data_IF_301298458153
#
_entry.id   IF_301298458153
#
_cell.length_a   1.000
_cell.length_b   1.000
_cell.length_c   1.000
_cell.angle_alpha   90.00
_cell.angle_beta   90.00
_cell.angle_gamma   90.00
#
_symmetry.space_group_name_H-M   'P 1'
#
loop_
_entity.id
_entity.type
_entity.pdbx_description
1 polymer ?
#
# COMPACT_ATOMS: atom_id res chain seq x y z
N UNK A 1 -1.49 -18.65 -10.40
CA UNK A 1 -0.27 -18.64 -9.48
C UNK A 1 -0.42 -18.41 -7.95
N UNK A 2 -0.17 -18.55 -7.18
CA UNK A 2 -0.79 -19.00 -5.55
C UNK A 2 0.45 -17.51 -5.33
N UNK A 3 -0.12 -16.84 -4.17
CA UNK A 3 0.91 -15.86 -3.69
C UNK A 3 1.60 -15.96 -2.46
N UNK A 4 1.38 -17.45 -1.56
CA UNK A 4 1.07 -17.94 -0.39
C UNK A 4 2.78 -17.67 0.05
N UNK A 5 4.15 -17.52 -0.76
CA UNK A 5 5.31 -17.66 -0.94
C UNK A 5 5.63 -15.68 -0.31
N UNK A 6 5.09 -14.92 -1.05
CA UNK A 6 5.20 -13.43 -0.54
C UNK A 6 4.45 -13.10 0.41
N UNK A 7 3.07 -13.63 0.18
CA UNK A 7 2.24 -13.52 1.53
C UNK A 7 2.81 -13.79 2.78
N UNK A 8 3.53 -15.21 2.95
CA UNK A 8 4.45 -15.59 4.17
C UNK A 8 5.62 -14.61 4.57
N UNK A 9 6.14 -14.41 3.52
CA UNK A 9 7.84 -13.57 3.19
C UNK A 9 6.91 -12.07 3.86
N UNK A 10 5.78 -11.54 4.30
CA UNK A 10 5.15 -10.29 4.40
C UNK A 10 4.89 -10.56 5.68
N UNK A 11 4.24 -10.96 6.26
CA UNK A 11 3.86 -11.97 7.18
C UNK A 11 5.20 -12.15 8.72
N UNK A 12 6.26 -12.65 7.64
CA UNK A 12 6.78 -12.68 8.94
C UNK A 12 7.54 -11.52 9.87
N UNK A 13 7.33 -11.90 11.34
CA UNK A 13 7.63 -10.81 12.16
C UNK A 13 9.56 -10.48 12.05
N UNK A 14 9.51 -9.40 13.12
CA UNK A 14 11.00 -9.41 13.10
C UNK A 14 11.55 -8.91 12.14
N UNK A 15 11.58 -9.35 10.74
CA UNK A 15 12.40 -8.96 9.54
C UNK A 15 11.90 -7.63 9.36
N UNK A 16 12.54 -6.53 9.26
CA UNK A 16 12.16 -5.03 8.45
C UNK A 16 12.13 -5.50 7.33
N UNK A 17 11.26 -3.90 6.91
CA UNK A 17 10.68 -3.96 5.48
C UNK A 17 11.47 -4.00 4.40
N UNK A 18 12.68 -3.13 4.92
CA UNK A 18 13.73 -2.73 3.77
C UNK A 18 14.87 -4.66 3.85
N UNK A 19 14.86 -4.73 4.81
CA UNK A 19 15.48 -6.51 4.64
C UNK A 19 14.40 -7.58 3.97
N UNK A 20 13.33 -7.05 4.03
CA UNK A 20 12.34 -7.82 3.38
C UNK A 20 12.77 -7.47 2.18
N UNK A 21 12.65 -6.69 1.27
CA UNK A 21 13.25 -6.03 0.28
C UNK A 21 14.80 -6.25 0.09
N UNK A 22 15.30 -6.93 0.56
CA UNK A 22 17.11 -7.22 -0.28
C UNK A 22 16.53 -8.42 -0.06
N UNK A 23 16.22 -9.12 0.22
CA UNK A 23 15.38 -10.29 0.73
C UNK A 23 15.00 -11.26 -0.90
N UNK A 24 13.96 -10.34 -1.14
CA UNK A 24 13.30 -10.50 -2.82
C UNK A 24 13.86 -10.15 -4.08
N UNK A 25 15.38 -9.48 -3.77
CA UNK A 25 16.01 -8.68 -5.29
C UNK A 25 17.18 -10.01 -4.94
N UNK A 26 17.63 -10.39 -3.76
CA UNK A 26 18.60 -11.63 -3.91
C UNK A 26 18.12 -12.90 -4.48
N UNK A 27 16.62 -13.03 -3.99
CA UNK A 27 16.04 -14.24 -4.77
C UNK A 27 15.08 -14.25 -5.41
N UNK A 28 15.36 -13.18 -5.36
CA UNK A 28 13.65 -13.08 -7.02
C UNK A 28 12.64 -13.28 -6.52
N UNK A 29 12.19 -14.14 -5.37
CA UNK A 29 10.62 -14.36 -4.65
C UNK A 29 10.65 -14.81 -3.28
N UNK A 30 9.56 -14.56 -3.08
CA UNK A 30 9.27 -14.92 -1.76
C UNK A 30 9.37 -16.33 -2.04
N UNK A 31 9.07 -17.16 -3.01
CA UNK A 31 9.23 -18.82 -2.88
C UNK A 31 10.76 -18.73 -2.97
N UNK A 32 11.83 -17.86 -3.84
CA UNK A 32 13.13 -18.28 -3.32
C UNK A 32 13.58 -18.26 -2.03
N UNK A 33 13.24 -16.98 -1.27
CA UNK A 33 13.50 -16.69 -0.23
C UNK A 33 13.46 -17.98 0.91
N UNK A 34 12.27 -18.41 0.69
CA UNK A 34 11.17 -19.80 1.69
C UNK A 34 12.33 -21.04 1.10
N UNK A 35 12.60 -21.89 -0.14
CA UNK A 35 13.96 -22.38 -0.52
C UNK A 35 15.29 -22.03 0.11
N UNK A 36 15.59 -21.04 0.37
CA UNK A 36 17.13 -20.94 0.51
C UNK A 36 17.39 -21.33 1.84
N UNK A 37 15.83 -20.97 2.74
CA UNK A 37 15.33 -20.91 4.22
C UNK A 37 16.63 -20.14 4.96
N UNK A 38 16.71 -20.44 6.29
CA UNK A 38 17.42 -19.95 7.47
C UNK A 38 19.06 -19.84 6.82
N UNK A 39 19.33 -20.80 6.97
CA UNK A 39 20.79 -21.47 6.27
C UNK A 39 21.19 -20.13 5.30
N UNK A 40 20.35 -20.53 4.46
CA UNK A 40 20.89 -19.62 3.23
C UNK A 40 20.96 -18.22 3.08
N UNK A 41 19.69 -17.87 3.86
CA UNK A 41 20.04 -16.48 4.61
C UNK A 41 21.14 -16.07 5.41
N UNK A 42 21.31 -16.67 6.23
CA UNK A 42 22.46 -16.72 7.10
C UNK A 42 23.75 -16.13 6.80
N UNK A 43 23.93 -17.52 5.45
CA UNK A 43 25.00 -17.77 4.42
C UNK A 43 25.40 -16.02 4.13
N UNK A 44 23.87 -15.38 3.27
CA UNK A 44 24.01 -14.67 2.27
C UNK A 44 23.68 -13.34 2.81
N UNK A 45 23.60 -13.28 4.18
CA UNK A 45 23.59 -11.96 4.90
C UNK A 45 23.84 -11.53 6.15
N UNK A 46 25.25 -11.89 6.33
CA UNK A 46 25.60 -12.28 7.56
C UNK A 46 25.73 -10.88 8.96
N UNK A 47 25.24 -9.95 7.96
CA UNK A 47 24.39 -8.83 8.95
C UNK A 47 23.74 -8.98 9.50
N UNK A 48 22.17 -10.16 9.16
CA UNK A 48 21.72 -10.18 9.73
C UNK A 48 21.35 -10.72 11.03
N UNK A 49 20.25 -10.23 12.08
CA UNK A 49 20.43 -10.56 13.59
C UNK A 49 19.97 -12.29 13.68
N UNK A 50 20.43 -12.74 14.98
CA UNK A 50 19.71 -14.09 15.11
C UNK A 50 17.96 -13.97 14.66
N UNK A 51 17.40 -12.86 15.62
CA UNK A 51 16.24 -12.56 15.57
C UNK A 51 15.40 -12.60 13.86
N UNK A 52 16.25 -12.11 12.71
CA UNK A 52 15.79 -12.37 11.51
C UNK A 52 15.72 -13.50 11.28
N UNK A 53 17.46 -14.18 11.56
CA UNK A 53 16.96 -15.66 10.93
C UNK A 53 16.47 -16.35 11.98
N UNK A 54 15.72 -16.59 12.80
CA UNK A 54 14.89 -17.51 13.75
C UNK A 54 13.43 -16.85 13.04
N UNK A 55 13.29 -15.97 12.59
CA UNK A 55 11.87 -15.92 12.17
C UNK A 55 11.84 -16.61 10.39
N UNK A 56 12.57 -16.89 10.17
CA UNK A 56 12.83 -17.83 9.14
C UNK A 56 12.46 -19.13 9.28
N UNK A 57 12.17 -19.65 10.43
CA UNK A 57 12.40 -21.11 10.99
C UNK A 57 10.73 -20.85 10.83
N UNK A 58 9.62 -20.33 10.52
CA UNK A 58 8.39 -19.96 10.65
C UNK A 58 8.02 -20.38 9.34
N UNK A 59 7.79 -21.86 8.94
CA UNK A 59 7.67 -22.21 7.26
C UNK A 59 6.18 -22.68 7.44
N UNK A 60 5.21 -21.85 7.91
CA UNK A 60 3.63 -22.26 7.97
C UNK A 60 3.08 -21.17 6.78
N UNK A 61 3.21 -21.88 5.73
CA UNK A 61 2.33 -21.41 4.88
C UNK A 61 0.72 -21.49 4.27
N UNK A 62 0.39 -21.67 5.56
CA UNK A 62 -1.52 -22.42 5.97
C UNK A 62 -2.17 -20.84 6.43
N UNK A 63 -1.02 -19.66 7.49
CA UNK A 63 -1.42 -18.76 7.27
C UNK A 63 -1.65 -17.75 6.20
N UNK A 64 -0.40 -17.68 5.42
CA UNK A 64 -0.58 -17.38 4.22
C UNK A 64 -1.81 -17.74 3.33
N UNK A 65 -2.06 -18.93 3.14
CA UNK A 65 -3.31 -19.70 2.49
C UNK A 65 -4.77 -18.68 2.99
N UNK A 66 -4.74 -18.52 4.33
CA UNK A 66 -6.08 -17.93 4.96
C UNK A 66 -6.24 -16.63 4.67
N UNK A 67 -5.22 -15.92 4.57
CA UNK A 67 -5.24 -14.53 4.07
C UNK A 67 -5.26 -14.64 2.57
N UNK A 68 -4.55 -15.38 1.53
CA UNK A 68 -5.24 -15.45 0.20
C UNK A 68 -6.91 -15.56 0.51
N UNK A 69 -7.62 -16.97 1.11
CA UNK A 69 -8.68 -16.58 0.91
C UNK A 69 -9.39 -15.69 1.70
N UNK A 70 -9.23 -15.01 2.77
CA UNK A 70 -9.82 -13.51 3.25
C UNK A 70 -9.40 -12.56 2.30
N UNK A 71 -8.59 -12.06 1.12
CA UNK A 71 -8.76 -11.48 0.37
C UNK A 71 -9.95 -11.71 -0.63
N UNK A 72 -10.00 -12.73 -1.02
CA UNK A 72 -11.06 -13.51 -2.10
C UNK A 72 -12.27 -13.13 -1.33
N UNK A 73 -12.59 -13.40 -0.46
CA UNK A 73 -13.90 -12.80 0.39
C UNK A 73 -14.21 -11.35 0.76
N UNK A 74 -13.37 -10.35 0.90
CA UNK A 74 -13.63 -9.19 0.70
C UNK A 74 -13.18 -8.25 -0.29
N UNK A 75 -13.16 -8.91 -1.86
CA UNK A 75 -12.94 -8.79 -3.30
C UNK A 75 -11.28 -7.96 -3.13
N UNK A 76 -10.65 -8.69 -2.51
CA UNK A 76 -9.24 -7.66 -2.47
C UNK A 76 -8.22 -8.72 -3.92
N UNK A 77 -7.60 -8.50 -4.49
CA UNK A 77 -6.22 -8.83 -4.94
C UNK A 77 -5.14 -8.53 -4.12
N UNK A 78 -3.95 -10.00 -4.02
CA UNK A 78 -2.48 -9.57 -3.70
C UNK A 78 -1.78 -9.27 -5.21
N UNK A 79 -0.89 -8.71 -5.08
CA UNK A 79 -0.23 -7.54 -5.78
C UNK A 79 1.05 -7.98 -5.34
N UNK A 80 1.80 -9.18 -6.20
CA UNK A 80 3.33 -9.16 -5.31
C UNK A 80 4.14 -8.17 -6.09
N UNK A 81 5.18 -8.25 -4.77
CA UNK A 81 6.87 -6.94 -5.90
C UNK A 81 7.25 -7.38 -6.71
N UNK A 82 6.85 -8.56 -7.70
CA UNK A 82 7.22 -9.29 -9.23
C UNK A 82 6.42 -8.97 -9.71
N UNK A 83 5.06 -8.78 -9.54
CA UNK A 83 4.44 -9.16 -10.31
C UNK A 83 4.38 -7.53 -11.63
N UNK A 84 3.57 -7.90 -12.76
CA UNK A 84 3.56 -6.75 -13.70
C UNK A 84 3.11 -5.61 -13.65
N UNK A 85 1.73 -6.05 -12.84
CA UNK A 85 0.93 -4.77 -12.06
C UNK A 85 1.46 -4.21 -10.30
N UNK A 86 2.62 -4.65 -10.40
CA UNK A 86 2.80 -3.78 -9.52
C UNK A 86 3.64 -2.29 -9.26
N UNK A 87 2.73 -1.37 -9.03
CA UNK A 87 3.35 -0.32 -8.98
C UNK A 87 5.09 0.09 -9.22
N UNK A 88 5.61 1.04 -10.22
CA UNK A 88 6.96 0.73 -10.52
C UNK A 88 7.58 1.67 -10.10
N UNK A 89 6.67 2.86 -9.64
CA UNK A 89 7.34 3.80 -8.60
C UNK A 89 7.31 3.39 -7.11
N UNK A 90 6.60 2.24 -6.96
CA UNK A 90 6.65 1.83 -5.61
C UNK A 90 8.13 0.88 -5.28
N UNK A 91 8.46 0.23 -6.70
CA UNK A 91 9.03 -0.48 -6.51
C UNK A 91 10.81 0.23 -6.04
N UNK A 92 10.62 1.63 -6.09
CA UNK A 92 12.43 2.49 -5.90
C UNK A 92 12.53 3.42 -4.72
N UNK A 93 11.48 2.59 -3.73
CA UNK A 93 11.61 3.16 -2.59
C UNK A 93 12.56 2.03 -2.13
N UNK A 94 13.55 2.91 -0.82
CA UNK A 94 14.06 1.76 -0.09
C UNK A 94 13.80 0.21 0.27
N UNK A 95 12.41 0.28 0.87
CA UNK A 95 11.26 -0.69 1.62
C UNK A 95 10.36 -0.78 0.76
N UNK A 96 10.16 -1.04 -0.29
CA UNK A 96 8.46 -1.55 -0.83
C UNK A 96 8.27 -2.75 -0.34
N UNK A 97 7.16 -3.01 -0.40
CA UNK A 97 6.05 -3.72 0.11
C UNK A 97 6.33 -5.03 -0.62
N UNK A 98 6.27 -6.29 0.13
CA UNK A 98 6.49 -7.27 -0.32
C UNK A 98 5.31 -7.49 -1.34
N UNK A 99 4.36 -7.24 -0.74
CA UNK A 99 2.76 -7.42 -1.54
C UNK A 99 2.39 -6.68 -0.92
N UNK A 100 1.44 -6.01 -2.31
CA UNK A 100 0.20 -4.93 -1.56
C UNK A 100 -1.16 -5.53 -1.95
N UNK A 101 -2.43 -5.33 -1.04
CA UNK A 101 -3.87 -5.86 -1.23
C UNK A 101 -4.65 -5.06 -2.23
N UNK A 102 -5.43 -5.22 -2.84
CA UNK A 102 -5.44 -4.11 -4.03
C UNK A 102 -7.52 -3.99 -3.98
N UNK A 103 -8.43 -3.53 -3.59
CA UNK A 103 -9.73 -3.52 -4.36
C UNK A 103 -9.89 -2.56 -5.03
N UNK A 104 -10.71 -2.63 -6.20
CA UNK A 104 -10.60 -1.87 -7.09
C UNK A 104 -9.61 -2.23 -8.42
N UNK A 105 -9.50 -1.23 -9.54
CA UNK A 105 -8.37 -1.59 -10.34
C UNK A 105 -7.00 -0.26 -10.69
N UNK A 106 -6.19 -0.66 -10.23
CA UNK A 106 -5.01 0.46 -10.04
C UNK A 106 -4.96 1.14 -11.74
N UNK A 107 -4.78 2.26 -11.76
CA UNK A 107 -4.45 3.29 -13.22
C UNK A 107 -3.28 2.57 -13.94
N UNK A 108 -4.02 2.42 -14.65
CA UNK A 108 -3.08 1.73 -16.09
C UNK A 108 -2.23 2.96 -16.86
N UNK A 109 -1.38 2.55 -17.82
CA UNK A 109 -0.84 3.69 -18.70
C UNK A 109 0.10 4.59 -17.83
N UNK A 110 0.81 5.01 -18.33
CA UNK A 110 2.12 6.05 -17.97
C UNK A 110 1.75 7.54 -17.58
N UNK A 111 0.68 7.27 -16.49
CA UNK A 111 -0.45 8.66 -15.97
C UNK A 111 0.68 8.93 -14.78
N UNK A 112 0.58 10.82 -15.09
CA UNK A 112 1.18 11.46 -13.50
C UNK A 112 0.49 11.38 -12.46
N UNK A 113 0.94 10.64 -11.74
CA UNK A 113 0.73 10.30 -9.66
C UNK A 113 1.23 11.66 -9.14
N UNK A 114 0.27 12.18 -8.79
CA UNK A 114 0.50 13.48 -7.37
C UNK A 114 -0.06 12.70 -5.94
N UNK A 115 0.76 12.33 -5.12
CA UNK A 115 0.29 12.56 -3.46
C UNK A 115 -0.26 13.99 -3.28
N UNK A 116 -1.12 14.06 -3.06
CA UNK A 116 -2.06 15.47 -1.96
C UNK A 116 -2.17 14.69 -0.36
N UNK A 117 -1.92 15.50 0.20
CA UNK A 117 -1.76 15.25 1.72
C UNK A 117 -1.93 16.54 2.42
N UNK A 118 -2.24 16.68 3.95
CA UNK A 118 -2.30 17.51 4.91
C UNK A 118 -2.84 17.01 6.13
N UNK A 119 -3.46 18.68 7.46
CA UNK A 119 -4.10 18.18 8.04
C UNK A 119 -5.24 17.32 8.01
N UNK A 120 -5.54 16.56 8.91
CA UNK A 120 -6.88 16.04 8.93
C UNK A 120 -7.94 17.33 9.77
N UNK A 121 -7.47 17.73 10.48
CA UNK A 121 -8.34 19.01 10.20
C UNK A 121 -7.97 20.41 10.45
N UNK A 122 -8.43 19.90 9.25
CA UNK A 122 -8.13 21.30 7.94
C UNK A 122 -9.04 22.25 8.66
N UNK A 123 -8.40 23.97 7.55
CA UNK A 123 -9.42 24.54 7.09
C UNK A 123 -10.19 24.27 6.50
N UNK A 124 -11.76 25.26 6.72
CA UNK A 124 -12.66 25.00 5.11
C UNK A 124 -12.37 26.12 4.03
N UNK A 125 -10.92 26.53 4.19
CA UNK A 125 -10.33 27.25 2.76
C UNK A 125 -9.51 25.54 2.53
N UNK A 126 -8.74 25.30 3.07
CA UNK A 126 -7.56 24.16 2.98
C UNK A 126 -8.33 23.15 2.01
N UNK A 127 -9.37 22.75 2.75
CA UNK A 127 -10.21 21.63 2.02
C UNK A 127 -10.83 21.81 0.90
N UNK A 128 -11.28 23.37 0.31
CA UNK A 128 -11.64 23.68 -0.67
C UNK A 128 -10.94 23.85 -1.80
N UNK A 129 -9.57 24.49 -1.30
CA UNK A 129 -8.53 24.61 -2.49
C UNK A 129 -8.23 22.57 -2.57
N UNK A 130 -8.13 21.78 -1.58
CA UNK A 130 -7.88 20.77 -1.53
C UNK A 130 -8.55 19.88 -2.62
N UNK A 131 -9.75 20.17 -3.23
CA UNK A 131 -10.64 19.47 -3.81
C UNK A 131 -10.84 20.28 -5.09
N UNK A 132 -10.78 21.40 -5.29
CA UNK A 132 -10.19 22.24 -6.64
C UNK A 132 -9.58 21.88 -7.31
N UNK A 133 -7.92 21.50 -6.60
CA UNK A 133 -6.67 21.53 -6.98
C UNK A 133 -6.65 19.90 -8.01
N UNK A 134 -7.34 19.33 -6.81
CA UNK A 134 -7.35 18.01 -7.44
C UNK A 134 -8.66 17.15 -8.47
N UNK A 135 -9.47 18.46 -8.61
CA UNK A 135 -10.42 18.26 -9.76
C UNK A 135 -9.52 18.53 -11.19
N UNK A 136 -9.09 19.59 -10.86
CA UNK A 136 -8.30 20.30 -12.11
C UNK A 136 -7.13 19.20 -12.53
N UNK A 137 -6.54 19.02 -11.60
CA UNK A 137 -5.60 17.92 -11.67
C UNK A 137 -5.97 16.70 -12.53
N UNK A 138 -7.26 16.07 -11.84
CA UNK A 138 -8.00 14.88 -12.39
C UNK A 138 -8.53 15.28 -13.69
N UNK A 139 -8.90 16.58 -14.16
CA UNK A 139 -9.42 16.87 -15.46
C UNK A 139 -7.93 17.04 -16.50
N UNK A 140 -6.80 16.55 -16.17
CA UNK A 140 -5.80 16.95 -17.27
C UNK A 140 -5.29 14.99 -16.95
N UNK A 141 -5.77 14.14 -16.56
CA UNK A 141 -5.61 12.69 -16.65
C UNK A 141 -4.58 12.58 -15.37
N UNK A 142 -4.47 13.49 -14.71
CA UNK A 142 -3.39 12.78 -13.33
C UNK A 142 -3.99 12.24 -12.13
N UNK A 143 -3.52 10.97 -11.93
CA UNK A 143 -4.22 10.34 -10.21
C UNK A 143 -3.73 11.04 -9.39
N UNK A 144 -4.49 10.97 -8.48
CA UNK A 144 -4.66 11.87 -7.11
C UNK A 144 -4.44 10.13 -6.15
N UNK A 145 -3.10 10.51 -5.25
CA UNK A 145 -2.61 9.20 -4.73
C UNK A 145 -2.71 9.88 -3.21
N UNK A 146 -3.60 9.28 -2.14
CA UNK A 146 -3.63 9.89 -1.04
C UNK A 146 -3.97 8.97 0.27
N UNK A 147 -4.18 9.62 1.37
CA UNK A 147 -4.65 8.17 2.72
C UNK A 147 -5.73 8.23 3.09
N UNK A 148 -6.86 8.95 2.48
CA UNK A 148 -8.25 8.79 2.64
C UNK A 148 -8.60 9.15 4.20
N UNK A 149 -7.82 10.15 4.90
CA UNK A 149 -7.80 10.57 6.35
C UNK A 149 -8.82 11.62 6.02
N UNK A 150 -9.54 12.20 7.51
CA UNK A 150 -10.29 13.19 7.44
C UNK A 150 -9.41 14.26 6.87
N UNK A 151 -10.20 15.31 6.83
CA UNK A 151 -9.43 16.83 6.02
C UNK A 151 -8.96 16.73 4.62
N UNK A 152 -7.86 17.24 4.44
CA UNK A 152 -7.47 17.24 3.23
C UNK A 152 -7.48 15.74 2.42
N UNK A 153 -7.03 15.04 2.87
CA UNK A 153 -6.60 13.64 2.04
C UNK A 153 -8.31 13.27 1.27
N UNK A 154 -9.26 13.22 2.29
CA UNK A 154 -10.83 13.14 1.67
C UNK A 154 -11.36 14.02 0.56
N UNK A 155 -10.89 15.80 0.89
CA UNK A 155 -11.29 16.56 -0.13
C UNK A 155 -10.55 16.03 -1.13
N UNK A 156 -9.08 15.57 -1.33
CA UNK A 156 -8.43 15.46 -2.57
C UNK A 156 -9.80 14.72 -3.54
N UNK A 157 -9.52 13.05 -2.89
CA UNK A 157 -9.92 11.78 -3.52
C UNK A 157 -11.30 12.67 -3.95
N UNK A 158 -12.62 13.27 -3.27
CA UNK A 158 -13.87 14.15 -3.96
C UNK A 158 -13.02 14.53 -4.96
N UNK A 159 -12.60 15.75 -5.17
CA UNK A 159 -12.11 16.43 -6.35
C UNK A 159 -11.73 15.35 -7.35
N UNK A 160 -10.45 14.51 -7.19
CA UNK A 160 -10.11 13.86 -8.40
C UNK A 160 -11.89 13.10 -8.92
N UNK A 161 -12.47 12.48 -8.25
CA UNK A 161 -13.32 11.42 -8.32
C UNK A 161 -14.80 12.42 -9.35
N UNK A 162 -14.80 13.68 -8.82
CA UNK A 162 -15.66 14.89 -9.45
C UNK A 162 -14.53 15.31 -11.23
N UNK A 163 -13.45 15.15 -10.84
CA UNK A 163 -12.41 15.69 -12.16
C UNK A 163 -12.58 14.15 -13.34
N UNK A 164 -13.17 12.72 -13.06
CA UNK A 164 -12.69 11.87 -13.31
C UNK A 164 -12.04 11.09 -14.10
N UNK A 165 -10.76 11.59 -13.36
CA UNK A 165 -9.33 10.55 -13.52
C UNK A 165 -9.56 9.73 -12.26
N UNK A 166 -8.86 8.26 -12.33
CA UNK A 166 -8.79 7.57 -11.14
C UNK A 166 -8.15 7.97 -10.05
N UNK A 167 -8.22 7.62 -8.75
CA UNK A 167 -7.82 8.12 -7.80
C UNK A 167 -7.26 6.75 -6.62
N UNK A 168 -6.36 6.92 -6.10
CA UNK A 168 -5.75 5.88 -5.47
C UNK A 168 -5.54 5.90 -3.78
N UNK A 169 -6.37 5.78 -2.63
CA UNK A 169 -6.25 5.84 -1.72
C UNK A 169 -5.65 4.33 -0.91
N UNK A 170 -4.08 4.88 -0.56
CA UNK A 170 -3.55 4.26 0.24
C UNK A 170 -3.82 4.41 1.96
N UNK A 171 -4.41 2.71 2.18
CA UNK A 171 -4.82 2.69 3.88
C UNK A 171 -3.54 2.34 4.83
N UNK A 172 -3.59 3.13 6.06
CA UNK A 172 -2.99 2.76 7.48
C UNK A 172 -3.48 1.49 8.41
N UNK A 173 -4.93 0.90 7.68
CA UNK A 173 -5.20 -0.28 8.66
C UNK A 173 -5.72 -1.35 7.23
N UNK A 174 -6.23 -2.46 7.91
CA UNK A 174 -6.28 -3.81 6.50
C UNK A 174 -7.58 -3.25 5.65
N UNK A 175 -7.17 -4.10 4.43
CA UNK A 175 -7.54 -3.94 3.48
C UNK A 175 -9.35 -3.79 3.60
N UNK A 176 -9.66 -4.43 4.18
CA UNK A 176 -11.15 -4.36 4.35
C UNK A 176 -11.88 -3.54 5.53
N UNK A 177 -10.73 -2.85 6.01
CA UNK A 177 -11.58 -1.57 6.53
C UNK A 177 -11.56 -0.33 6.52
N UNK A 178 -12.19 0.16 6.56
CA UNK A 178 -12.87 1.85 6.26
C UNK A 178 -12.17 2.63 7.96
N UNK A 179 -11.09 3.49 7.18
CA UNK A 179 -11.42 4.24 8.52
C UNK A 179 -10.78 5.76 8.16
N UNK A 180 -11.46 7.16 8.13
CA UNK A 180 -12.25 6.65 9.22
C UNK A 180 -13.95 6.39 8.72
N UNK A 181 -14.92 5.69 9.69
CA UNK A 181 -15.77 5.07 9.29
C UNK A 181 -16.43 5.62 8.38
N UNK A 182 -17.03 7.56 8.75
CA UNK A 182 -17.85 8.03 7.78
C UNK A 182 -17.41 7.76 6.27
N UNK A 183 -15.75 7.30 6.07
CA UNK A 183 -15.84 7.68 4.26
C UNK A 183 -16.36 6.24 3.89
N UNK A 184 -16.93 5.37 4.57
CA UNK A 184 -17.39 3.87 3.68
C UNK A 184 -17.86 4.60 2.17
N UNK A 185 -18.77 5.64 2.04
CA UNK A 185 -19.05 5.93 0.80
C UNK A 185 -18.27 6.16 0.12
N UNK A 186 -17.08 7.44 0.37
CA UNK A 186 -16.43 7.69 -0.23
C UNK A 186 -15.15 6.29 -0.95
N UNK A 187 -14.99 5.75 0.08
CA UNK A 187 -13.80 4.59 -0.21
C UNK A 187 -14.68 3.67 -1.24
N UNK A 188 -15.93 3.15 -1.37
CA UNK A 188 -16.87 2.79 -2.10
C UNK A 188 -16.83 3.09 -3.63
N UNK A 189 -16.97 4.50 -3.98
CA UNK A 189 -16.52 5.76 -5.16
C UNK A 189 -15.44 5.40 -5.45
N UNK A 190 -14.22 5.06 -4.49
CA UNK A 190 -12.49 5.16 -4.94
C UNK A 190 -12.79 3.79 -5.57
N UNK A 191 -12.98 2.71 -4.75
CA UNK A 191 -13.29 1.30 -5.48
C UNK A 191 -13.48 1.36 -7.12
N UNK A 192 -14.56 1.81 -7.25
CA UNK A 192 -15.12 1.99 -8.28
C UNK A 192 -14.63 2.58 -9.47
N UNK A 193 -14.08 3.29 -9.01
CA UNK A 193 -13.08 4.60 -9.97
C UNK A 193 -11.93 4.77 -9.77
N UNK A 194 -11.13 3.41 -9.53
CA UNK A 194 -9.62 3.68 -9.00
C UNK A 194 -9.05 2.25 -8.35
N UNK A 195 -8.91 2.69 -7.23
CA UNK A 195 -7.65 1.46 -5.98
C UNK A 195 -7.76 2.34 -4.72
N UNK A 196 -8.30 1.20 -3.79
CA UNK A 196 -8.02 1.15 -2.47
C UNK A 196 -6.47 0.06 -2.15
N UNK A 197 -5.48 0.43 -1.73
CA UNK A 197 -4.76 -0.12 -1.38
C UNK A 197 -4.10 -0.42 -0.19
N UNK A 198 -3.53 -1.47 0.55
CA UNK A 198 -2.94 -1.52 1.84
C UNK A 198 -1.94 -2.72 1.92
N UNK A 199 -0.90 -2.27 2.82
CA UNK A 199 -0.35 -3.27 2.80
C UNK A 199 -0.57 -4.02 4.05
N UNK A 200 -1.46 -4.28 4.77
CA UNK A 200 -2.15 -4.71 5.51
C UNK A 200 -3.03 -5.65 5.53
N UNK A 201 -3.33 -7.33 5.21
CA UNK A 201 -3.60 -8.25 5.06
C UNK A 201 -5.34 -7.74 5.35
N UNK A 202 -6.38 -8.87 5.06
CA UNK A 202 -8.19 -8.38 5.63
C UNK A 202 -7.79 -9.36 7.15
N UNK A 203 -8.60 -8.32 8.62
CA UNK A 203 -8.71 -8.71 9.58
C UNK A 203 -7.75 -8.31 10.26
N UNK A 204 -7.06 -8.10 10.01
CA UNK A 204 -5.49 -7.15 10.94
C UNK A 204 -6.26 -6.01 11.85
N UNK A 205 -5.88 -6.16 13.21
CA UNK A 205 -6.13 -5.13 13.75
C UNK A 205 -5.16 -3.88 13.45
N UNK A 206 -6.12 -2.56 13.43
CA UNK A 206 -5.53 -1.05 13.11
C UNK A 206 -5.18 -1.05 14.49
N UNK A 207 -3.15 -0.45 13.87
CA UNK A 207 -2.28 0.14 14.74
C UNK A 207 -1.65 1.59 14.75
N UNK A 208 -2.36 2.24 15.32
CA UNK A 208 -1.85 3.56 15.02
C UNK A 208 -0.26 3.93 14.23
N UNK A 209 0.74 3.46 14.80
CA UNK A 209 1.98 3.48 14.13
C UNK A 209 1.98 3.22 12.67
N UNK A 210 0.84 2.53 12.13
CA UNK A 210 0.95 1.70 10.96
C UNK A 210 0.39 3.34 9.85
N UNK A 211 -0.19 4.16 10.33
CA UNK A 211 -0.77 5.19 9.97
C UNK A 211 0.59 6.13 9.41
N UNK A 212 1.64 5.95 10.24
CA UNK A 212 2.63 7.01 9.47
C UNK A 212 3.39 6.24 8.96
N UNK A 213 3.81 4.95 9.11
CA UNK A 213 4.65 3.53 7.67
C UNK A 213 4.08 3.77 6.67
N UNK A 214 2.69 3.95 6.58
CA UNK A 214 1.81 3.88 5.12
C UNK A 214 2.57 5.22 4.20
N UNK A 215 2.69 5.98 5.12
CA UNK A 215 2.79 7.62 4.29
C UNK A 215 4.16 7.37 3.24
N UNK A 216 4.85 6.23 3.33
CA UNK A 216 6.05 5.86 2.34
C UNK A 216 5.48 5.63 1.09
N UNK A 217 4.35 4.54 1.09
CA UNK A 217 3.44 4.36 -0.59
C UNK A 217 2.76 5.24 -0.82
N UNK A 218 2.50 6.20 0.25
CA UNK A 218 1.77 7.32 -0.60
C UNK A 218 2.66 8.20 -1.47
N UNK A 219 3.82 8.79 -1.01
CA UNK A 219 4.70 9.17 -1.89
C UNK A 219 5.55 8.46 -2.60
N UNK A 220 5.65 7.34 -2.41
CA UNK A 220 6.53 5.61 -3.46
C UNK A 220 5.49 5.70 -4.40
N UNK A 221 4.54 5.86 -4.35
CA UNK A 221 3.64 5.87 -5.59
C UNK A 221 3.19 6.92 -6.41
N UNK A 222 3.91 8.03 -6.19
CA UNK A 222 4.01 9.43 -6.57
C UNK A 222 5.00 10.06 -7.46
N UNK A 223 4.72 10.64 -8.50
CA UNK A 223 5.83 11.81 -8.95
C UNK A 223 6.25 12.67 -8.05
N UNK A 224 5.50 13.23 -7.20
CA UNK A 224 5.28 14.51 -6.91
C UNK A 224 4.53 14.38 -5.28
N UNK A 225 4.97 15.23 -4.70
CA UNK A 225 3.60 15.15 -3.31
C UNK A 225 3.95 16.63 -3.48
N UNK A 226 2.21 17.27 -3.14
CA UNK A 226 1.70 18.55 -2.76
C UNK A 226 0.67 18.30 -1.32
N UNK A 227 1.35 19.45 -0.24
CA UNK A 227 1.43 19.53 0.93
C UNK A 227 0.17 20.37 0.71
N UNK A 228 -0.92 20.15 0.88
CA UNK A 228 -2.10 21.72 0.66
C UNK A 228 -2.17 22.31 1.71
N UNK A 229 -2.49 21.98 3.41
CA UNK A 229 -2.38 22.33 4.19
C UNK A 229 -0.91 22.05 5.28
N UNK A 230 -0.58 22.26 5.72
CA UNK A 230 0.93 21.95 7.35
C UNK A 230 0.28 22.54 8.72
N UNK A 231 0.61 22.01 9.41
CA UNK A 231 0.20 22.10 10.53
C UNK A 231 0.73 22.17 11.63
#
# INVERSE_FOLDING_TARGET
MTKQYDIWLAMLGHISKWKKAMLLKAYGSGRGVYEAGKDGVKRDFPDFTQKDIEALENRNLEDAARVEEACARCSARVISYNDGDYPALLKEIPDPPTVIYVRGSLPEGHRLHIAMVGRRKASAAGMKNAAEIAYELSKNGVVIVSGMADGIDGSSHKGALDGGSPTVAVLGTAIDRCYPAKHAGLMRDIIANGAVISEYPPGVAAFPGNFLLRNRIISGMSHGVFVVEAG
#
